data_IF_471365033584
#
_entry.id   IF_471365033584
#
_cell.length_a   1.000
_cell.length_b   1.000
_cell.length_c   1.000
_cell.angle_alpha   90.00
_cell.angle_beta   90.00
_cell.angle_gamma   90.00
#
_symmetry.space_group_name_H-M   'P 1'
#
loop_
_entity.id
_entity.type
_entity.pdbx_description
1 polymer ?
#
# COMPACT_ATOMS: atom_id res chain seq x y z
N UNK A 1 -5.87 8.81 1.78
CA UNK A 1 -3.99 8.67 1.82
C UNK A 1 -3.41 10.52 1.58
N UNK A 2 -2.39 10.15 2.08
CA UNK A 2 -2.03 11.71 2.05
C UNK A 2 -0.93 11.63 0.79
N UNK A 3 -1.45 12.73 0.01
CA UNK A 3 -0.51 13.14 -1.56
C UNK A 3 0.96 12.29 -1.57
N UNK A 4 1.84 12.93 -0.06
CA UNK A 4 3.25 12.52 -0.78
C UNK A 4 3.11 10.92 -0.05
N UNK A 5 2.25 10.35 0.09
CA UNK A 5 2.23 9.01 0.95
C UNK A 5 1.71 8.00 -0.51
N UNK A 6 0.87 8.69 -1.63
CA UNK A 6 0.99 8.16 -2.29
C UNK A 6 2.01 8.07 -4.31
N UNK A 7 2.78 9.47 -3.69
CA UNK A 7 4.06 9.34 -4.26
C UNK A 7 4.99 8.12 -3.79
N UNK A 8 5.40 8.39 -2.53
CA UNK A 8 5.95 6.99 -1.70
C UNK A 8 5.78 6.14 -1.98
N UNK A 9 4.71 5.73 -2.11
CA UNK A 9 3.94 4.00 -2.92
C UNK A 9 4.28 3.79 -3.79
N UNK A 10 4.21 4.91 -4.99
CA UNK A 10 4.52 4.52 -6.43
C UNK A 10 6.20 4.37 -6.52
N UNK A 11 6.83 4.97 -5.73
CA UNK A 11 8.79 5.40 -5.68
C UNK A 11 9.23 4.01 -5.15
N UNK A 12 7.85 3.47 -3.98
CA UNK A 12 8.84 2.08 -3.89
C UNK A 12 8.19 0.94 -5.14
N UNK A 13 7.40 0.81 -5.56
CA UNK A 13 6.58 -0.33 -6.60
C UNK A 13 6.85 -0.10 -7.52
N UNK A 14 6.89 0.96 -8.46
CA UNK A 14 7.47 1.65 -9.66
C UNK A 14 9.01 0.86 -10.53
N UNK A 15 10.23 1.01 -9.59
CA UNK A 15 11.10 0.40 -9.87
C UNK A 15 11.55 -1.37 -9.66
N UNK A 16 10.73 -1.98 -9.02
CA UNK A 16 10.17 -3.04 -8.94
C UNK A 16 9.41 -3.25 -10.41
N UNK A 17 8.78 -3.20 -10.67
CA UNK A 17 7.85 -2.88 -12.03
C UNK A 17 8.83 -2.87 -13.54
N UNK A 18 9.65 -1.82 -13.24
CA UNK A 18 10.62 -1.26 -14.47
C UNK A 18 11.72 -2.43 -14.16
N UNK A 19 12.13 -2.66 -13.39
CA UNK A 19 13.49 -3.80 -13.45
C UNK A 19 12.77 -4.95 -14.16
N UNK A 20 11.71 -5.82 -13.35
CA UNK A 20 11.00 -7.27 -14.20
C UNK A 20 10.66 -6.49 -16.04
N UNK A 21 10.26 -4.95 -16.03
CA UNK A 21 10.16 -4.81 -17.86
C UNK A 21 11.39 -5.38 -18.19
N UNK A 22 12.52 -4.83 -17.58
CA UNK A 22 13.75 -4.28 -18.12
C UNK A 22 14.33 -6.24 -18.58
N UNK A 23 14.33 -6.90 -17.27
CA UNK A 23 15.01 -8.55 -17.34
C UNK A 23 14.04 -9.76 -17.58
N UNK A 24 13.04 -9.10 -17.49
CA UNK A 24 12.21 -10.68 -17.72
C UNK A 24 10.59 -10.03 -18.02
N UNK A 25 10.27 -10.17 -19.36
CA UNK A 25 8.58 -9.91 -19.41
C UNK A 25 7.94 -10.33 -19.27
N UNK A 26 7.81 -11.68 -18.93
CA UNK A 26 6.58 -13.00 -18.36
C UNK A 26 6.72 -12.26 -17.18
N UNK A 27 7.71 -11.94 -16.11
CA UNK A 27 7.03 -11.75 -14.71
C UNK A 27 6.80 -10.21 -14.70
N UNK A 28 7.34 -9.19 -15.31
CA UNK A 28 6.62 -8.24 -15.48
C UNK A 28 4.90 -7.94 -15.90
N UNK A 29 4.46 -9.10 -16.70
CA UNK A 29 3.25 -9.47 -17.05
C UNK A 29 2.25 -9.97 -16.05
N UNK A 30 3.18 -10.77 -15.38
CA UNK A 30 2.89 -11.13 -14.18
C UNK A 30 2.13 -10.05 -12.52
N UNK A 31 3.00 -9.27 -12.86
CA UNK A 31 3.11 -8.18 -11.56
C UNK A 31 1.93 -6.99 -12.64
N UNK A 32 1.91 -7.22 -13.19
CA UNK A 32 0.25 -6.29 -13.89
C UNK A 32 -0.73 -6.66 -13.56
N UNK A 33 -0.99 -7.91 -13.22
CA UNK A 33 -2.13 -8.54 -12.70
C UNK A 33 -2.55 -7.89 -11.51
N UNK A 34 -1.67 -7.73 -10.51
CA UNK A 34 -1.33 -6.56 -9.49
C UNK A 34 -2.43 -5.10 -9.53
N UNK A 35 -2.65 -4.70 -10.78
CA UNK A 35 -3.60 -3.47 -10.85
C UNK A 35 -4.55 -3.54 -11.77
N UNK A 36 -5.97 -3.28 -11.48
CA UNK A 36 -6.99 -3.44 -11.98
C UNK A 36 -7.02 -2.28 -13.14
N UNK A 37 -7.09 -2.79 -14.15
CA UNK A 37 -7.22 -2.11 -15.66
C UNK A 37 -5.87 -1.64 -15.82
N UNK A 38 -4.71 -1.91 -15.79
CA UNK A 38 -3.94 -2.05 -16.45
C UNK A 38 -3.20 -3.12 -17.24
N UNK A 39 -3.08 -3.04 -18.42
CA UNK A 39 -2.18 -4.28 -18.94
C UNK A 39 -0.97 -4.38 -19.35
N UNK A 40 -0.09 -2.94 -18.96
CA UNK A 40 1.23 -2.61 -19.82
C UNK A 40 1.77 -1.85 -18.44
N UNK A 41 2.99 -2.44 -18.53
CA UNK A 41 3.91 -1.09 -17.72
C UNK A 41 3.80 0.53 -18.21
N UNK A 42 3.78 0.29 -19.85
CA UNK A 42 3.86 1.41 -20.20
C UNK A 42 2.68 2.35 -19.88
N UNK A 43 1.56 1.95 -19.71
CA UNK A 43 0.39 2.13 -19.12
C UNK A 43 0.57 2.54 -17.58
N UNK A 44 0.63 1.76 -16.87
CA UNK A 44 0.93 2.00 -15.53
C UNK A 44 1.97 3.21 -15.30
N UNK A 45 2.98 3.22 -16.41
CA UNK A 45 3.76 5.03 -16.28
C UNK A 45 3.09 5.92 -16.05
N UNK A 46 2.10 6.10 -17.25
CA UNK A 46 1.19 7.12 -17.47
C UNK A 46 0.00 7.77 -16.29
N UNK A 47 0.01 6.28 -14.95
CA UNK A 47 -1.23 6.84 -14.31
C UNK A 47 -0.44 8.05 -13.10
N UNK A 48 -1.45 9.00 -12.93
CA UNK A 48 -0.89 9.55 -11.40
C UNK A 48 -1.29 8.80 -10.50
N UNK A 49 -0.79 9.48 -9.19
CA UNK A 49 -0.18 8.50 -8.18
C UNK A 49 -1.51 8.07 -7.60
N UNK A 50 -2.35 8.98 -7.17
CA UNK A 50 -3.94 8.12 -7.10
C UNK A 50 -4.62 7.36 -7.42
N UNK A 51 -4.66 7.24 -9.02
CA UNK A 51 -4.69 6.23 -9.54
C UNK A 51 -3.93 5.13 -9.57
N UNK A 52 -2.46 5.40 -9.29
CA UNK A 52 -1.82 4.11 -9.40
C UNK A 52 -2.23 3.36 -7.82
N UNK A 53 -2.09 4.02 -6.77
CA UNK A 53 -2.29 3.24 -5.83
C UNK A 53 -3.49 2.93 -5.81
N UNK A 54 -4.47 2.98 -6.31
CA UNK A 54 -6.30 3.10 -6.21
C UNK A 54 -6.13 1.92 -7.41
N UNK A 55 -5.60 1.71 -8.66
CA UNK A 55 -5.51 0.71 -9.35
C UNK A 55 -4.55 -0.56 -8.85
N UNK A 56 -3.60 -0.22 -7.98
CA UNK A 56 -3.33 -1.77 -7.60
C UNK A 56 -4.16 -2.36 -6.19
N UNK A 57 -4.48 -1.26 -5.51
CA UNK A 57 -5.23 -1.60 -4.43
C UNK A 57 -6.43 -2.42 -4.90
N UNK A 58 -7.12 -2.32 -5.98
CA UNK A 58 -8.05 -2.81 -6.29
C UNK A 58 -7.76 -4.10 -7.32
N UNK A 59 -6.39 -4.20 -8.26
CA UNK A 59 -5.83 -5.69 -8.76
C UNK A 59 -6.00 -6.46 -7.57
N UNK A 60 -5.40 -6.19 -6.64
CA UNK A 60 -4.98 -6.89 -5.03
C UNK A 60 -6.65 -7.52 -4.59
N UNK A 61 -6.74 -6.67 -4.40
CA UNK A 61 -8.34 -6.93 -3.84
C UNK A 61 -9.12 -8.53 -4.93
N UNK A 62 -9.14 -7.72 -5.86
CA UNK A 62 -9.92 -9.09 -7.21
C UNK A 62 -8.74 -10.20 -6.79
N UNK A 63 -7.61 -10.08 -6.98
CA UNK A 63 -6.13 -11.57 -6.73
C UNK A 63 -6.56 -12.08 -5.79
N UNK A 64 -6.91 -11.43 -4.65
CA UNK A 64 -6.99 -12.53 -3.51
C UNK A 64 -8.70 -11.75 -2.49
N UNK A 65 -9.55 -12.10 -2.72
CA UNK A 65 -11.02 -11.99 -2.19
C UNK A 65 -10.89 -11.64 -0.64
N UNK A 66 -10.41 -12.22 -0.05
CA UNK A 66 -10.08 -12.85 1.51
C UNK A 66 -9.67 -11.40 2.12
N UNK A 67 -8.78 -10.39 1.54
CA UNK A 67 -8.51 -9.36 1.53
C UNK A 67 -9.49 -8.04 1.78
N UNK A 68 -10.19 -8.26 0.72
CA UNK A 68 -11.43 -7.48 0.56
C UNK A 68 -12.54 -8.02 1.38
N UNK A 69 -12.32 -8.98 2.05
CA UNK A 69 -13.76 -9.66 3.48
C UNK A 69 -12.75 -9.20 4.42
N UNK A 70 -11.74 -8.90 4.96
CA UNK A 70 -10.80 -8.97 6.00
C UNK A 70 -11.25 -7.69 6.29
N UNK A 71 -10.94 -6.68 4.97
CA UNK A 71 -11.08 -5.06 5.21
C UNK A 71 -12.80 -5.04 5.62
N UNK A 72 -13.76 -5.65 4.75
CA UNK A 72 -14.86 -5.52 5.16
C UNK A 72 -15.73 -5.81 6.47
N UNK A 73 -15.12 -7.10 6.85
CA UNK A 73 -15.65 -7.32 8.17
C UNK A 73 -14.56 -6.71 9.45
N UNK A 74 -13.57 -5.84 9.01
CA UNK A 74 -12.92 -5.17 10.00
C UNK A 74 -13.53 -4.23 10.90
N UNK A 75 -13.05 -5.00 12.15
CA UNK A 75 -13.83 -3.98 13.50
C UNK A 75 -12.20 -2.79 13.68
N UNK A 76 -12.81 -2.05 13.74
CA UNK A 76 -11.73 -0.76 14.05
C UNK A 76 -12.10 0.03 15.42
N UNK A 77 -11.54 -0.04 16.61
CA UNK A 77 -11.39 0.91 17.80
C UNK A 77 -10.60 1.58 17.96
N UNK A 78 -11.03 2.78 18.21
CA UNK A 78 -9.65 3.81 18.62
C UNK A 78 -9.45 3.61 20.25
N UNK A 79 -7.83 3.90 19.67
CA UNK A 79 -8.13 3.86 21.55
C UNK A 79 -7.32 5.30 21.69
N UNK A 80 -6.48 6.11 20.53
CA UNK A 80 -6.35 7.55 21.23
C UNK A 80 -5.62 8.20 19.90
N UNK A 81 -4.82 9.40 20.22
CA UNK A 81 -4.24 9.68 19.51
C UNK A 81 -3.45 10.82 20.33
N UNK A 82 -1.94 11.00 19.37
CA UNK A 82 -0.63 12.13 19.92
C UNK A 82 -0.65 12.73 18.73
N UNK A 83 -0.46 14.16 19.35
CA UNK A 83 0.00 15.16 18.54
C UNK A 83 1.15 15.58 18.41
N UNK A 84 2.21 15.25 16.88
CA UNK A 84 3.50 15.70 16.67
C UNK A 84 3.26 17.24 15.77
N UNK A 85 3.42 18.16 16.79
CA UNK A 85 3.48 19.34 16.31
C UNK A 85 1.75 19.68 16.23
N UNK A 86 1.67 20.57 15.06
CA UNK A 86 0.06 21.28 15.03
C UNK A 86 -0.19 20.50 13.58
N UNK A 87 0.56 19.38 12.46
CA UNK A 87 -0.59 19.35 11.73
C UNK A 87 0.28 17.55 11.78
N UNK A 88 0.81 16.57 12.18
CA UNK A 88 0.47 15.36 12.41
C UNK A 88 -0.07 14.59 13.63
N UNK A 89 -0.84 14.02 13.53
CA UNK A 89 -1.04 12.77 14.85
C UNK A 89 -0.48 11.24 14.44
N UNK A 90 -0.18 10.77 15.31
CA UNK A 90 0.00 9.40 15.54
C UNK A 90 -1.37 8.78 16.26
N UNK A 91 -2.05 7.74 15.29
CA UNK A 91 -3.56 7.49 15.97
C UNK A 91 -3.61 5.99 16.50
N UNK A 92 -3.63 5.62 17.51
CA UNK A 92 -3.34 4.25 17.78
C UNK A 92 -4.77 3.60 17.82
N UNK A 93 -5.03 2.90 17.12
CA UNK A 93 -6.49 1.87 17.14
C UNK A 93 -5.54 0.47 17.45
N UNK A 94 -7.24 -0.49 17.56
CA UNK A 94 -7.51 -1.28 17.09
C UNK A 94 -7.68 -2.44 16.27
N UNK A 95 -7.52 -3.30 15.08
CA UNK A 95 -7.76 -3.64 14.43
C UNK A 95 -8.37 -5.45 14.52
N UNK A 96 -9.98 -6.18 15.01
CA UNK A 96 -9.86 -6.89 14.09
C UNK A 96 -10.51 -7.68 12.96
N UNK A 97 -9.90 -8.61 12.22
CA UNK A 97 -10.15 -8.90 11.01
C UNK A 97 -10.10 -10.37 10.59
N UNK A 98 -11.07 -10.71 10.00
CA UNK A 98 -10.63 -12.16 9.76
C UNK A 98 -9.49 -12.49 9.21
N UNK A 99 -8.60 -12.19 8.70
CA UNK A 99 -7.15 -12.72 8.41
C UNK A 99 -6.44 -12.66 9.92
N UNK A 100 -6.37 -11.76 10.49
CA UNK A 100 -5.98 -11.29 11.89
C UNK A 100 -6.70 -11.80 12.78
N UNK A 101 -6.91 -12.98 13.12
CA UNK A 101 -7.99 -13.42 14.33
C UNK A 101 -7.28 -13.59 15.65
N UNK A 102 -5.96 -13.87 15.29
CA UNK A 102 -5.07 -14.29 16.66
C UNK A 102 -4.49 -13.11 17.18
N UNK A 103 -4.66 -11.58 16.58
CA UNK A 103 -3.37 -10.76 17.45
C UNK A 103 -4.81 -9.48 17.58
N UNK A 104 -5.37 -9.48 18.99
CA UNK A 104 -5.63 -8.06 18.88
C UNK A 104 -4.67 -6.99 19.40
N UNK A 105 -4.07 -6.82 18.37
CA UNK A 105 -2.56 -6.07 18.79
C UNK A 105 -2.90 -4.25 18.25
N UNK A 106 -2.40 -3.76 19.26
CA UNK A 106 -2.77 -2.24 19.10
C UNK A 106 -1.82 -1.45 17.89
N UNK A 107 -2.51 -1.08 16.73
CA UNK A 107 -1.72 -0.46 15.72
C UNK A 107 -1.24 0.75 15.65
N UNK A 108 -0.69 1.93 15.20
CA UNK A 108 0.01 2.62 14.93
C UNK A 108 -0.32 3.35 13.54
N UNK A 109 -1.19 4.47 13.11
CA UNK A 109 -1.05 4.81 11.80
C UNK A 109 -0.81 6.23 12.01
N UNK A 110 0.10 6.73 11.08
CA UNK A 110 0.74 8.22 11.14
C UNK A 110 -0.12 9.13 10.13
N UNK A 111 -0.84 10.25 10.60
CA UNK A 111 -1.77 11.16 9.88
C UNK A 111 -1.69 12.53 9.59
N UNK A 112 -1.16 13.08 8.47
CA UNK A 112 -0.86 14.63 8.21
C UNK A 112 -1.83 15.60 7.68
N UNK A 113 -2.37 16.46 8.08
CA UNK A 113 -3.16 17.35 7.67
C UNK A 113 -2.74 18.25 6.06
N UNK A 114 -3.50 17.76 5.75
CA UNK A 114 -3.86 18.06 4.20
C UNK A 114 -4.96 19.66 3.43
N UNK A 115 -4.83 20.18 2.70
CA UNK A 115 -5.68 20.98 1.88
C UNK A 115 -7.79 20.46 2.44
N UNK A 116 -7.54 19.03 2.32
CA UNK A 116 -8.58 18.31 2.49
C UNK A 116 -8.83 17.52 3.50
N UNK A 117 -8.41 17.75 4.56
CA UNK A 117 -8.35 17.32 5.99
C UNK A 117 -7.45 16.31 5.91
N UNK A 118 -7.32 15.57 7.30
CA UNK A 118 -6.36 14.43 7.24
C UNK A 118 -6.08 13.04 6.15
N UNK A 119 -4.63 13.20 6.20
CA UNK A 119 -4.24 11.72 4.94
C UNK A 119 -3.61 10.65 5.50
N UNK A 120 -3.70 9.67 5.56
CA UNK A 120 -2.65 8.45 6.01
C UNK A 120 -1.45 8.96 5.22
N UNK A 121 -0.28 8.71 6.00
CA UNK A 121 1.10 8.58 5.65
C UNK A 121 1.32 7.21 5.44
N UNK A 122 2.38 6.27 4.45
CA UNK A 122 3.04 5.11 4.37
C UNK A 122 3.19 4.79 5.91
N UNK A 123 2.64 3.39 6.23
CA UNK A 123 3.39 2.96 7.44
C UNK A 123 4.37 2.71 7.39
N UNK A 124 5.40 2.27 8.37
CA UNK A 124 6.74 1.91 8.38
C UNK A 124 7.19 0.39 7.89
N UNK A 125 5.84 -0.55 8.17
CA UNK A 125 5.30 -1.75 7.69
C UNK A 125 5.28 -2.00 6.21
N UNK A 126 4.53 -1.27 5.63
CA UNK A 126 4.50 -0.93 3.67
C UNK A 126 6.18 -1.01 2.99
N UNK A 127 7.09 -0.22 3.83
CA UNK A 127 8.07 0.22 3.20
C UNK A 127 8.78 -0.91 3.78
N UNK A 128 9.06 -1.60 4.95
CA UNK A 128 9.49 -3.16 5.18
C UNK A 128 8.70 -3.86 4.23
N UNK A 129 7.75 -4.29 3.86
CA UNK A 129 7.47 -5.08 2.75
C UNK A 129 7.82 -4.40 1.70
N UNK A 130 8.06 -3.61 1.08
CA UNK A 130 8.66 -3.08 0.12
C UNK A 130 10.03 -3.46 -0.39
N UNK A 131 11.01 -3.33 0.43
CA UNK A 131 12.31 -3.40 1.04
C UNK A 131 12.81 -5.00 1.12
N UNK A 132 11.77 -6.28 1.37
CA UNK A 132 11.83 -7.29 1.15
C UNK A 132 10.76 -7.76 0.25
N UNK A 133 9.96 -7.12 -0.79
CA UNK A 133 10.04 -7.71 -2.25
C UNK A 133 11.31 -7.27 -3.26
N UNK A 134 11.89 -5.89 -2.53
CA UNK A 134 13.51 -5.46 -3.55
C UNK A 134 14.67 -6.82 -3.28
N UNK A 135 14.57 -6.89 -2.47
CA UNK A 135 15.67 -8.22 -1.59
C UNK A 135 15.41 -9.36 -1.87
N UNK A 136 14.22 -9.81 -2.09
CA UNK A 136 13.56 -11.31 -2.94
C UNK A 136 13.94 -11.63 -4.26
N UNK A 137 13.68 -10.16 -4.58
CA UNK A 137 14.47 -9.45 -6.52
C UNK A 137 15.74 -9.95 -6.24
N UNK A 138 16.74 -9.19 -6.05
CA UNK A 138 17.94 -9.29 -5.92
C UNK A 138 18.23 -10.76 -5.30
N UNK A 139 18.28 -11.48 -4.75
CA UNK A 139 18.69 -12.63 -4.28
C UNK A 139 17.92 -13.70 -5.49
N UNK A 140 17.37 -13.77 -6.39
CA UNK A 140 17.31 -14.35 -7.72
C UNK A 140 18.64 -14.27 -9.01
N UNK A 141 19.17 -13.26 -8.21
CA UNK A 141 20.47 -13.50 -9.28
C UNK A 141 21.77 -13.67 -8.75
#
# INVERSE_FOLDING_TARGET
MHPDALTDFRVLIQPVVDRADATDKEAATGLMLMFDGVETVAQLRKLDDGTFFTSFYKGLTSLQPEIADAVRGAEITMLGSVMEGNDTAHVVYRLISSINTSLSEAQVVTVQRTKNGWGVLLTSEMTTMTENISRAMDAQH
#
